data_IF_980685322141
#
_entry.id   IF_980685322141
#
_cell.length_a   1.000
_cell.length_b   1.000
_cell.length_c   1.000
_cell.angle_alpha   90.00
_cell.angle_beta   90.00
_cell.angle_gamma   90.00
#
_symmetry.space_group_name_H-M   'P 1'
#
loop_
_entity.id
_entity.type
_entity.pdbx_description
1 polymer ?
#
# COMPACT_ATOMS: atom_id res chain seq x y z
N UNK A 1 -17.07 2.37 30.73
CA UNK A 1 -15.71 1.93 31.09
C UNK A 1 -14.92 2.58 30.18
N UNK A 2 -13.83 3.18 31.15
CA UNK A 2 -12.54 3.51 31.04
C UNK A 2 -11.56 2.75 30.72
N UNK A 3 -10.56 2.93 29.49
CA UNK A 3 -9.38 1.85 29.90
C UNK A 3 -8.35 3.06 29.94
N UNK A 4 -7.69 2.84 31.51
CA UNK A 4 -6.67 3.13 32.12
C UNK A 4 -5.04 2.68 31.42
N UNK A 5 -4.30 3.19 30.21
CA UNK A 5 -2.73 2.50 29.87
C UNK A 5 -1.73 2.78 30.99
N UNK A 6 -1.13 2.02 30.89
CA UNK A 6 0.30 1.77 31.80
C UNK A 6 1.67 1.98 30.81
N UNK A 7 1.29 2.22 30.04
CA UNK A 7 2.86 2.59 29.05
C UNK A 7 3.30 4.34 29.28
N UNK A 8 3.86 4.16 29.55
CA UNK A 8 4.91 5.13 30.15
C UNK A 8 5.84 5.25 29.06
N UNK A 9 5.27 6.57 27.68
CA UNK A 9 5.84 7.34 26.43
C UNK A 9 7.51 7.47 26.50
N UNK A 10 7.74 8.55 28.22
CA UNK A 10 9.13 8.91 28.51
C UNK A 10 9.97 7.60 28.84
N UNK A 11 9.55 6.79 29.06
CA UNK A 11 10.77 5.39 29.81
C UNK A 11 11.06 5.00 28.42
N UNK A 12 12.39 4.30 28.77
CA UNK A 12 13.64 3.89 27.34
C UNK A 12 12.92 2.86 27.27
N UNK A 13 12.37 1.95 27.88
CA UNK A 13 11.32 0.58 27.67
C UNK A 13 10.82 0.95 26.03
N UNK A 14 9.77 1.77 26.31
CA UNK A 14 8.72 2.16 25.51
C UNK A 14 9.64 2.89 24.47
N UNK A 15 10.70 3.87 24.29
CA UNK A 15 11.32 4.07 23.42
C UNK A 15 12.16 3.36 22.79
N UNK A 16 12.17 2.42 23.31
CA UNK A 16 13.50 1.22 22.54
C UNK A 16 12.19 0.03 22.22
N UNK A 17 11.14 0.02 22.00
CA UNK A 17 9.58 -0.50 21.66
C UNK A 17 9.00 0.11 20.40
N UNK A 18 9.11 1.55 20.10
CA UNK A 18 8.91 2.85 19.18
C UNK A 18 9.96 2.53 18.06
N UNK A 19 10.86 2.43 18.57
CA UNK A 19 12.67 2.49 17.58
C UNK A 19 11.80 1.14 16.72
N UNK A 20 12.23 -0.15 17.94
CA UNK A 20 11.82 -1.40 17.23
C UNK A 20 11.01 -1.06 15.34
N UNK A 21 9.47 -0.70 15.96
CA UNK A 21 8.29 -1.50 15.58
C UNK A 21 8.21 -0.04 14.44
N UNK A 22 9.05 1.05 14.30
CA UNK A 22 9.58 2.39 13.19
C UNK A 22 10.19 1.83 12.56
N UNK A 23 11.28 0.89 13.21
CA UNK A 23 11.88 0.04 11.72
C UNK A 23 11.79 -1.07 11.05
N UNK A 24 11.05 -1.84 11.45
CA UNK A 24 9.73 -2.99 11.12
C UNK A 24 8.90 -1.85 10.12
N UNK A 25 8.37 -1.16 10.40
CA UNK A 25 7.23 -0.28 9.75
C UNK A 25 8.14 0.16 8.61
N UNK A 26 9.25 0.57 8.53
CA UNK A 26 10.04 1.12 7.20
C UNK A 26 10.08 0.04 6.05
N UNK A 27 10.83 -0.83 6.85
CA UNK A 27 10.97 -1.86 5.77
C UNK A 27 9.73 -2.52 4.99
N UNK A 28 8.58 -2.51 5.93
CA UNK A 28 7.36 -2.51 5.07
C UNK A 28 6.73 -1.74 4.05
N UNK A 29 6.98 -0.66 4.47
CA UNK A 29 6.89 1.02 3.59
C UNK A 29 7.61 0.41 2.13
N UNK A 30 8.95 0.19 2.46
CA UNK A 30 9.86 0.36 1.54
C UNK A 30 9.90 -0.66 0.70
N UNK A 31 8.97 -1.82 0.89
CA UNK A 31 8.45 -3.26 0.17
C UNK A 31 6.87 -3.07 -0.61
N UNK A 32 6.34 -2.02 0.05
CA UNK A 32 5.01 -1.05 -0.87
C UNK A 32 5.23 -0.23 -1.90
N UNK A 33 5.98 0.99 -1.34
CA UNK A 33 6.77 1.81 -2.42
C UNK A 33 7.35 1.29 -3.36
N UNK A 34 8.16 0.03 -3.30
CA UNK A 34 8.72 -0.26 -4.75
C UNK A 34 8.07 -1.19 -5.60
N UNK A 35 6.88 -1.61 -4.73
CA UNK A 35 5.77 -2.24 -5.68
C UNK A 35 4.60 -1.19 -5.87
N UNK A 36 4.51 -0.55 -5.24
CA UNK A 36 3.67 0.42 -6.05
C UNK A 36 3.91 1.49 -7.64
N UNK A 37 5.32 1.05 -7.62
CA UNK A 37 6.25 1.88 -9.08
C UNK A 37 5.91 0.37 -9.96
N UNK A 38 5.16 -0.19 -9.61
CA UNK A 38 4.79 -1.91 -10.83
C UNK A 38 6.31 -1.95 -11.75
N UNK A 39 6.25 -2.22 -13.05
CA UNK A 39 6.75 -2.67 -13.75
C UNK A 39 7.81 -1.81 -13.97
N UNK A 40 8.21 -1.00 -13.49
CA UNK A 40 9.14 0.44 -13.73
C UNK A 40 9.20 1.20 -14.22
N UNK A 41 10.09 3.16 -14.26
CA UNK A 41 9.72 3.94 -15.28
C UNK A 41 9.28 3.61 -16.64
N UNK A 42 10.04 2.57 -16.94
CA UNK A 42 10.15 2.50 -18.59
C UNK A 42 8.60 1.60 -19.16
N UNK A 43 8.19 0.51 -18.27
CA UNK A 43 6.95 0.04 -18.40
C UNK A 43 5.84 0.74 -18.33
N UNK A 44 5.61 2.22 -17.22
CA UNK A 44 4.87 2.97 -17.02
C UNK A 44 4.77 3.88 -17.94
N UNK A 45 5.76 4.45 -18.84
CA UNK A 45 5.88 5.35 -19.91
C UNK A 45 5.57 4.28 -21.18
N UNK A 46 6.15 3.37 -21.48
CA UNK A 46 5.28 2.13 -22.37
C UNK A 46 3.86 2.34 -22.33
N UNK A 47 3.02 2.39 -21.10
CA UNK A 47 1.74 2.23 -21.22
C UNK A 47 1.09 3.42 -21.18
N UNK A 48 1.41 4.44 -20.85
CA UNK A 48 0.97 5.39 -20.94
C UNK A 48 1.67 6.37 -22.36
N UNK A 49 2.39 5.77 -23.39
CA UNK A 49 2.23 6.33 -24.77
C UNK A 49 1.73 5.56 -25.18
N UNK A 50 0.29 4.40 -24.92
CA UNK A 50 -0.16 4.15 -25.58
C UNK A 50 -1.58 4.72 -25.21
N UNK A 51 -2.05 5.64 -24.73
CA UNK A 51 -3.24 6.56 -24.38
C UNK A 51 -4.18 6.22 -22.92
N UNK A 52 -2.41 5.20 -22.13
CA UNK A 52 -3.54 3.96 -21.13
C UNK A 52 -3.40 4.92 -20.19
N UNK A 53 -4.25 5.37 -18.82
CA UNK A 53 -4.19 5.67 -17.90
C UNK A 53 -3.58 4.16 -16.78
N UNK A 54 -2.41 4.76 -16.15
CA UNK A 54 -1.89 3.49 -15.05
C UNK A 54 -2.98 2.95 -13.96
N UNK A 55 -2.81 1.80 -13.86
CA UNK A 55 -3.49 0.66 -12.74
C UNK A 55 -3.92 1.55 -11.78
N UNK A 56 -2.57 1.81 -11.03
CA UNK A 56 -3.50 2.98 -9.52
C UNK A 56 -3.85 3.98 -9.76
N UNK A 57 -3.48 4.69 -10.83
CA UNK A 57 -4.51 6.17 -11.45
C UNK A 57 -6.04 5.45 -11.91
N UNK A 58 -6.43 4.77 -12.47
CA UNK A 58 -7.51 3.99 -12.77
C UNK A 58 -8.68 3.70 -10.95
N UNK A 59 -7.54 2.51 -10.24
CA UNK A 59 -8.29 2.47 -8.99
C UNK A 59 -8.69 3.97 -8.37
N UNK A 60 -7.80 4.82 -8.28
CA UNK A 60 -8.11 6.29 -7.93
C UNK A 60 -9.37 7.25 -8.45
N UNK A 61 -9.21 6.73 -9.76
CA UNK A 61 -10.43 7.79 -10.58
C UNK A 61 -12.02 6.98 -10.69
N UNK A 62 -11.78 5.85 -10.53
CA UNK A 62 -12.94 4.89 -10.18
C UNK A 62 -13.91 5.06 -8.68
N UNK A 63 -12.56 5.28 -7.21
CA UNK A 63 -13.61 5.56 -6.15
C UNK A 63 -14.30 7.05 -5.90
N UNK A 64 -15.08 6.75 -5.05
CA UNK A 64 -15.64 7.95 -4.96
C UNK A 64 -14.48 9.12 -4.34
N UNK A 65 -14.59 10.11 -4.35
CA UNK A 65 -13.44 11.55 -3.59
C UNK A 65 -13.68 11.78 -2.54
N UNK A 66 -12.48 11.33 -1.88
CA UNK A 66 -12.25 11.31 -0.90
C UNK A 66 -12.36 10.45 0.30
N UNK A 67 -12.81 8.97 -0.35
CA UNK A 67 -13.21 7.54 0.59
C UNK A 67 -11.79 6.72 0.16
N UNK A 68 -12.06 5.95 1.28
CA UNK A 68 -10.42 4.87 1.75
C UNK A 68 -10.39 4.16 0.69
N UNK A 69 -9.12 3.80 0.59
CA UNK A 69 -8.87 2.22 -0.08
C UNK A 69 -8.25 1.18 0.87
N UNK A 70 -8.95 0.28 1.28
CA UNK A 70 -7.90 -0.70 1.98
C UNK A 70 -7.29 -1.71 0.76
N UNK A 71 -6.42 -1.71 0.64
CA UNK A 71 -5.36 -2.27 -0.64
C UNK A 71 -5.24 -3.65 0.03
N UNK A 72 -5.20 -4.76 -0.56
CA UNK A 72 -5.04 -6.03 -0.23
C UNK A 72 -3.73 -6.52 -0.99
N UNK A 73 -2.79 -7.05 -0.30
CA UNK A 73 -1.61 -7.62 -0.92
C UNK A 73 -0.12 -6.53 -1.80
N UNK A 74 -0.43 -5.40 -1.26
CA UNK A 74 0.64 -4.55 -1.87
C UNK A 74 1.74 -4.61 -1.30
N UNK A 75 2.15 -5.78 -0.37
CA UNK A 75 3.66 -6.12 -1.09
C UNK A 75 3.40 -8.10 -1.60
N UNK A 76 3.00 -8.31 -2.12
CA UNK A 76 2.45 -9.78 -3.08
C UNK A 76 3.57 -9.79 -3.20
N UNK A 77 4.26 -11.63 -3.28
CA UNK A 77 5.37 -11.55 -4.74
C UNK A 77 6.41 -11.08 -3.98
N UNK A 78 6.98 -10.07 -2.81
CA UNK A 78 8.12 -9.47 -2.73
C UNK A 78 8.89 -10.43 -2.24
N UNK A 79 10.31 -10.18 -3.15
CA UNK A 79 11.06 -10.58 -3.00
C UNK A 79 11.23 -12.17 -3.37
N UNK A 80 10.13 -12.65 -4.49
CA UNK A 80 10.27 -13.70 -5.27
C UNK A 80 10.34 -13.07 -6.93
N UNK A 81 10.76 -14.22 -7.66
CA UNK A 81 10.70 -14.13 -9.15
C UNK A 81 11.68 -12.53 -10.00
N UNK A 82 12.55 -12.65 -9.02
CA UNK A 82 13.74 -11.43 -9.72
C UNK A 82 13.41 -10.03 -8.91
N UNK A 83 12.11 -9.89 -8.56
CA UNK A 83 10.96 -9.14 -8.65
C UNK A 83 10.38 -8.22 -9.49
N UNK A 84 9.85 -9.37 -10.94
CA UNK A 84 9.54 -9.07 -11.86
C UNK A 84 7.59 -9.06 -11.79
N UNK A 85 7.05 -9.44 -10.46
CA UNK A 85 6.08 -9.36 -10.39
C UNK A 85 5.78 -8.49 -9.47
N UNK A 86 5.87 -7.01 -8.96
CA UNK A 86 5.89 -6.45 -7.84
C UNK A 86 3.64 -7.04 -7.50
N UNK A 87 3.02 -6.19 -6.40
CA UNK A 87 2.03 -6.82 -5.82
C UNK A 87 1.60 -7.85 -6.34
N UNK A 88 2.39 -9.10 -6.59
CA UNK A 88 2.22 -9.81 -7.51
C UNK A 88 1.23 -9.97 -9.15
N UNK A 89 1.19 -8.72 -9.42
CA UNK A 89 0.29 -8.34 -11.37
C UNK A 89 -0.85 -7.76 -10.74
N UNK A 90 -1.37 -7.40 -9.69
CA UNK A 90 -2.75 -7.25 -9.39
C UNK A 90 -2.65 -6.17 -8.51
N UNK A 91 -3.68 -5.28 -8.38
CA UNK A 91 -4.17 -4.33 -7.48
C UNK A 91 -5.11 -4.53 -6.62
N UNK A 92 -5.52 -4.85 -5.79
CA UNK A 92 -7.10 -5.21 -5.50
C UNK A 92 -7.16 -4.68 -3.77
N UNK A 93 -8.32 -4.42 -3.19
CA UNK A 93 -8.56 -3.75 -2.80
C UNK A 93 -10.22 -3.41 -2.20
N UNK A 94 -10.38 -2.89 -1.04
CA UNK A 94 -12.11 -2.30 -0.57
C UNK A 94 -12.31 -0.95 -0.44
N UNK A 95 -12.73 -0.37 -1.55
CA UNK A 95 -13.12 0.80 -1.60
C UNK A 95 -14.58 1.60 -1.74
N UNK A 96 -15.17 2.67 -1.92
CA UNK A 96 -16.40 2.84 -2.19
C UNK A 96 -16.19 3.58 -3.62
N UNK A 97 -17.32 3.50 -4.29
CA UNK A 97 -18.19 3.63 -5.71
C UNK A 97 -19.54 4.12 -6.00
N UNK A 98 -19.88 5.19 -6.15
CA UNK A 98 -21.21 5.68 -6.13
C UNK A 98 -21.97 4.90 -4.87
N UNK A 99 -21.45 5.54 -3.56
CA UNK A 99 -21.99 5.11 -2.20
C UNK A 99 -21.85 3.80 -1.73
N UNK A 100 -21.38 2.67 -2.42
CA UNK A 100 -21.19 1.28 -1.95
C UNK A 100 -19.76 0.90 -1.99
N UNK A 101 -19.28 -0.37 -0.82
CA UNK A 101 -18.11 -0.83 -0.57
C UNK A 101 -18.17 -2.12 -1.44
N UNK A 102 -17.24 -2.01 -2.33
CA UNK A 102 -16.94 -3.02 -3.73
C UNK A 102 -15.66 -3.16 -3.18
N UNK A 103 -14.74 -4.57 -3.78
CA UNK A 103 -13.91 -5.41 -4.20
C UNK A 103 -13.42 -4.97 -5.49
N UNK A 104 -12.71 -3.78 -5.85
CA UNK A 104 -11.62 -3.86 -6.66
C UNK A 104 -10.91 -4.30 -6.70
N UNK A 105 -10.54 -4.86 -8.34
CA UNK A 105 -9.22 -5.45 -8.58
C UNK A 105 -8.94 -5.83 -10.45
#
# INVERSE_FOLDING_TARGET
MKLTSQALPSSDAYKANEMAHLKALSEVRDAAEAAALGGGEKSRARHESRGKMLPRERVANLLDPGSPFLEIGATAAHGLYDGAAPAAGVIAGIGRVQGHEVMVV
#
